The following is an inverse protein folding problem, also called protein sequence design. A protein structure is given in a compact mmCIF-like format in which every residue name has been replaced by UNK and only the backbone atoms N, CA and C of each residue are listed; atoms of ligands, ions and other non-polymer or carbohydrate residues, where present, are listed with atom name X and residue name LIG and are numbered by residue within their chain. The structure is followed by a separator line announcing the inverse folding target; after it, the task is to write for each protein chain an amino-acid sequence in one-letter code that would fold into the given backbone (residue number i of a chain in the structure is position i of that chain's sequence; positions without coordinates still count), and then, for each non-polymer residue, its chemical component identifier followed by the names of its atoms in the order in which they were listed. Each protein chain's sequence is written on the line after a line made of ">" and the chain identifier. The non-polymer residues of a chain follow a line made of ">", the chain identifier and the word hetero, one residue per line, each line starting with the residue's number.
data_IF_395331700258
#
_entry.id   IF_395331700258
#
_cell.length_a   1.000
_cell.length_b   1.000
_cell.length_c   1.000
_cell.angle_alpha   90.00
_cell.angle_beta   90.00
_cell.angle_gamma   90.00
#
_symmetry.space_group_name_H-M   'P 1'
#
loop_
_entity.id
_entity.type
_entity.pdbx_description
1 polymer ?
#
# COMPACT_ATOMS: atom_id res chain seq x y z
N UNK A 1 8.39 -24.43 -28.59
CA UNK A 1 8.52 -23.08 -28.80
C UNK A 1 8.68 -22.25 -29.66
N UNK A 2 8.96 -21.13 -29.79
CA UNK A 2 9.34 -20.62 -30.92
C UNK A 2 10.59 -19.47 -30.18
N UNK A 3 11.47 -19.11 -31.68
CA UNK A 3 12.72 -19.18 -30.77
C UNK A 3 13.24 -18.00 -30.65
N UNK A 4 12.33 -16.74 -31.03
CA UNK A 4 12.06 -15.50 -31.27
C UNK A 4 10.71 -15.01 -31.43
N UNK A 5 10.00 -14.01 -30.46
CA UNK A 5 9.16 -13.38 -30.51
C UNK A 5 9.29 -11.55 -30.92
N UNK A 6 8.85 -11.10 -32.14
CA UNK A 6 8.88 -9.55 -32.52
C UNK A 6 7.60 -9.39 -31.51
N UNK A 7 8.12 -8.05 -30.90
CA UNK A 7 7.18 -7.12 -29.72
C UNK A 7 7.41 -6.32 -30.70
N UNK A 8 7.76 -5.71 -31.81
CA UNK A 8 7.62 -4.56 -32.39
C UNK A 8 6.42 -3.50 -32.56
N UNK A 9 5.04 -4.54 -32.50
CA UNK A 9 4.34 -3.77 -32.82
C UNK A 9 3.16 -4.15 -30.87
N UNK A 10 3.74 -4.54 -30.10
CA UNK A 10 3.04 -4.70 -29.13
C UNK A 10 2.42 -3.55 -28.52
N UNK A 11 1.12 -3.47 -28.32
CA UNK A 11 0.38 -2.71 -27.68
C UNK A 11 0.81 -2.58 -26.51
N UNK A 12 1.16 -1.87 -25.19
CA UNK A 12 1.27 -1.69 -23.75
C UNK A 12 -0.02 -1.65 -23.05
N UNK A 13 0.17 -2.67 -22.31
CA UNK A 13 -1.06 -3.64 -21.80
C UNK A 13 -1.99 -2.31 -20.60
N UNK A 14 -3.05 -2.05 -20.72
CA UNK A 14 -3.73 -1.10 -20.27
C UNK A 14 -3.77 -1.08 -18.94
N UNK A 15 -3.84 -2.63 -18.47
CA UNK A 15 -3.80 -2.85 -17.23
C UNK A 15 -2.83 -2.69 -15.83
N UNK A 16 -1.45 -2.64 -17.01
CA UNK A 16 -0.01 -2.34 -16.38
C UNK A 16 0.08 -0.36 -15.84
N UNK A 17 -1.37 0.20 -15.75
CA UNK A 17 -1.25 1.79 -15.06
C UNK A 17 -1.06 1.62 -13.48
N UNK A 18 -2.21 0.11 -13.17
CA UNK A 18 -2.49 0.28 -11.68
C UNK A 18 -1.44 -0.62 -10.87
N UNK A 19 -0.12 -0.98 -11.10
CA UNK A 19 0.50 -2.24 -10.40
C UNK A 19 0.48 -1.51 -9.72
N UNK A 20 0.53 -1.80 -7.89
CA UNK A 20 1.07 -1.59 -6.72
C UNK A 20 2.48 -1.11 -6.62
N UNK A 21 2.68 0.29 -6.33
CA UNK A 21 4.40 0.30 -5.75
C UNK A 21 4.43 -0.76 -4.67
N UNK A 22 5.98 -1.15 -4.77
CA UNK A 22 6.54 -2.09 -3.45
C UNK A 22 7.30 -0.99 -2.94
N UNK A 23 6.71 -0.32 -1.55
CA UNK A 23 7.23 0.57 -0.67
C UNK A 23 8.02 -0.04 0.41
N UNK A 24 8.98 -0.04 0.73
CA UNK A 24 9.23 -0.11 2.35
C UNK A 24 9.21 1.30 2.99
N UNK A 25 8.38 1.12 4.07
CA UNK A 25 7.62 1.86 4.95
C UNK A 25 8.15 1.55 6.42
N UNK A 26 8.76 2.75 7.34
CA UNK A 26 8.85 2.24 8.94
C UNK A 26 7.65 2.82 9.03
N UNK A 27 7.47 1.66 10.01
CA UNK A 27 6.26 1.64 11.01
C UNK A 27 6.27 1.31 12.48
N UNK A 28 6.39 2.16 13.59
CA UNK A 28 6.27 1.42 14.69
C UNK A 28 5.83 0.43 15.19
N UNK A 29 5.98 -0.29 16.25
CA UNK A 29 5.62 -1.25 16.66
C UNK A 29 4.28 -1.47 17.27
N UNK A 30 4.21 -0.24 18.07
CA UNK A 30 2.12 -0.19 18.02
C UNK A 30 1.72 -0.52 17.07
N UNK A 31 1.40 0.58 16.40
CA UNK A 31 1.07 0.53 14.71
C UNK A 31 0.78 -1.25 13.90
N UNK A 32 1.50 -1.37 13.97
CA UNK A 32 1.95 -2.74 13.75
C UNK A 32 1.20 -4.02 14.19
N UNK A 33 1.37 -4.07 15.80
CA UNK A 33 0.44 -4.87 16.83
C UNK A 33 -0.82 -4.51 16.36
N UNK A 34 -1.65 -3.32 16.60
CA UNK A 34 -2.74 -2.92 16.46
C UNK A 34 -3.86 -3.81 15.14
N UNK A 35 -2.72 -3.60 14.00
CA UNK A 35 -3.09 -3.66 12.78
C UNK A 35 -3.22 -5.20 12.79
N UNK A 36 -2.01 -6.31 13.55
CA UNK A 36 -2.10 -7.16 13.22
C UNK A 36 -3.21 -8.08 14.31
N UNK A 37 -3.59 -7.60 15.33
CA UNK A 37 -5.39 -7.51 16.20
C UNK A 37 -6.22 -7.44 15.04
N UNK A 38 -6.49 -6.66 14.58
CA UNK A 38 -7.65 -6.65 13.24
C UNK A 38 -7.44 -7.00 11.92
N UNK A 39 -6.45 -7.53 11.99
CA UNK A 39 -6.06 -8.95 10.95
C UNK A 39 -6.76 -10.23 11.21
N UNK A 40 -6.32 -10.61 12.19
CA UNK A 40 -7.07 -11.70 13.31
C UNK A 40 -8.50 -12.00 13.22
N UNK A 41 -8.97 -10.74 13.75
CA UNK A 41 -10.65 -10.48 13.39
C UNK A 41 -11.15 -10.65 12.07
N UNK A 42 -10.80 -9.95 11.43
CA UNK A 42 -10.89 -9.61 9.86
C UNK A 42 -10.70 -10.90 9.06
N UNK A 43 -9.90 -11.61 9.34
CA UNK A 43 -9.17 -12.28 8.17
C UNK A 43 -8.40 -11.90 7.08
N UNK A 44 -8.47 -10.53 7.27
CA UNK A 44 -7.75 -9.37 6.27
C UNK A 44 -6.51 -9.31 6.37
N UNK A 45 -5.10 -9.76 5.85
CA UNK A 45 -3.79 -9.42 5.81
C UNK A 45 -3.30 -7.91 6.46
N UNK A 46 -2.81 -7.80 7.61
CA UNK A 46 -2.27 -6.53 8.07
C UNK A 46 -1.82 -5.70 7.09
N UNK A 47 -1.38 -5.98 6.24
CA UNK A 47 -0.63 -5.02 4.96
C UNK A 47 -1.68 -4.63 4.10
N UNK A 48 -2.94 -5.50 3.93
CA UNK A 48 -3.69 -4.87 3.07
C UNK A 48 -4.80 -3.77 4.06
N UNK A 49 -5.07 -3.85 5.26
CA UNK A 49 -5.51 -2.99 5.90
C UNK A 49 -5.06 -1.89 6.60
N UNK A 50 -3.68 -1.76 6.59
CA UNK A 50 -2.93 -0.67 6.31
C UNK A 50 -3.08 0.18 4.98
N UNK A 51 -3.09 -0.60 4.27
CA UNK A 51 -3.41 -0.05 2.80
C UNK A 51 -4.60 0.81 2.57
N UNK A 52 -5.69 -0.10 2.99
CA UNK A 52 -6.97 -0.08 3.22
C UNK A 52 -7.54 1.61 3.90
N UNK A 53 -6.39 1.74 4.91
CA UNK A 53 -6.71 2.64 5.92
C UNK A 53 -6.06 3.92 5.38
N UNK A 54 -4.77 3.74 4.45
CA UNK A 54 -3.96 4.92 3.93
C UNK A 54 -5.40 5.57 2.86
N UNK A 55 -5.68 4.86 2.09
CA UNK A 55 -6.76 4.66 1.06
C UNK A 55 -7.68 6.00 1.36
N UNK A 56 -8.47 5.36 2.78
CA UNK A 56 -9.29 6.25 3.23
C UNK A 56 -8.92 7.26 3.90
N UNK A 57 -7.70 7.69 4.08
CA UNK A 57 -7.06 8.94 4.91
C UNK A 57 -6.81 9.83 3.33
N UNK A 58 -6.42 9.23 2.64
CA UNK A 58 -6.55 9.81 0.91
C UNK A 58 -8.06 10.48 0.28
N UNK A 59 -8.95 9.40 0.57
CA UNK A 59 -10.16 9.95 -0.12
C UNK A 59 -11.07 11.00 0.99
N UNK A 60 -10.51 10.84 2.48
CA UNK A 60 -11.24 12.05 3.59
C UNK A 60 -10.57 13.03 3.40
N UNK A 61 -9.50 13.34 2.55
CA UNK A 61 -8.04 14.56 2.67
C UNK A 61 -7.95 14.88 3.72
N UNK A 62 -7.65 13.75 5.03
CA UNK A 62 -7.46 13.83 6.17
C UNK A 62 -6.16 14.16 6.37
N UNK A 63 -5.86 15.44 6.53
CA UNK A 63 -4.06 15.95 6.51
C UNK A 63 -3.69 15.97 8.54
N UNK A 64 -2.90 15.37 8.43
CA UNK A 64 -2.09 15.05 9.42
C UNK A 64 -1.52 16.07 10.29
N UNK A 65 -2.27 16.35 11.56
CA UNK A 65 -1.90 17.58 12.12
C UNK A 65 -0.87 17.66 12.99
N UNK A 66 0.72 18.31 11.67
CA UNK A 66 1.45 18.82 11.77
C UNK A 66 2.14 19.25 13.25
N UNK A 67 1.55 18.99 14.36
CA UNK A 67 2.10 19.89 15.93
C UNK A 67 3.01 18.73 15.95
N UNK A 68 4.57 19.76 15.66
CA UNK A 68 5.27 18.48 16.23
C UNK A 68 5.82 18.29 17.54
N UNK A 69 5.10 16.98 18.13
CA UNK A 69 5.33 17.31 19.73
C UNK A 69 7.16 16.47 19.70
N UNK A 70 8.49 17.74 19.09
CA UNK A 70 9.50 17.81 20.01
C UNK A 70 9.28 18.39 21.68
N UNK A 71 9.61 17.38 22.60
CA UNK A 71 10.22 17.38 23.55
C UNK A 71 10.05 15.88 23.91
N UNK A 72 10.48 15.06 24.55
CA UNK A 72 11.47 15.23 25.55
C UNK A 72 12.62 14.18 24.84
#
# INVERSE_FOLDING_TARGET
>A
MKDEYDFSQSVKNPYIKKLKKQVTIRLEEEVVDYFKGLAEETGISYQSLINLYLQDCVKSQRKPTLEWVGEV
#
